data_IF_959905206366
#
_entry.id   IF_959905206366
#
_cell.length_a   1.000
_cell.length_b   1.000
_cell.length_c   1.000
_cell.angle_alpha   90.00
_cell.angle_beta   90.00
_cell.angle_gamma   90.00
#
_symmetry.space_group_name_H-M   'P 1'
#
loop_
_entity.id
_entity.type
_entity.pdbx_description
1 polymer ?
#
# COMPACT_ATOMS: atom_id res chain seq x y z
N UNK A 1 -17.69 -14.79 8.89
CA UNK A 1 -16.37 -14.48 9.66
C UNK A 1 -15.69 -13.41 8.17
N UNK A 2 -15.66 -11.95 8.06
CA UNK A 2 -15.10 -11.41 7.18
C UNK A 2 -13.64 -10.69 7.51
N UNK A 3 -13.13 -11.01 6.85
CA UNK A 3 -11.59 -10.72 7.39
C UNK A 3 -11.15 -9.53 5.86
N UNK A 4 -10.98 -8.45 6.50
CA UNK A 4 -9.83 -7.34 5.74
C UNK A 4 -8.48 -7.15 6.15
N UNK A 5 -7.58 -7.52 5.07
CA UNK A 5 -5.98 -7.45 5.30
C UNK A 5 -5.52 -6.19 4.39
N UNK A 6 -4.80 -5.12 5.62
CA UNK A 6 -4.57 -3.81 4.53
C UNK A 6 -2.98 -3.74 5.24
N UNK A 7 -2.50 -3.75 4.11
CA UNK A 7 -0.94 -3.84 4.36
C UNK A 7 -0.43 -2.16 4.40
N UNK A 8 0.01 -1.31 5.55
CA UNK A 8 0.37 0.21 5.70
C UNK A 8 1.01 0.72 4.71
N UNK A 9 1.20 1.12 4.13
CA UNK A 9 2.19 2.33 3.25
C UNK A 9 2.00 3.64 3.72
N UNK A 10 3.32 4.63 3.64
CA UNK A 10 3.11 5.66 3.72
C UNK A 10 2.47 6.44 3.10
N UNK A 11 1.88 5.85 1.66
CA UNK A 11 0.40 6.81 1.51
C UNK A 11 -0.62 6.72 2.26
N UNK A 12 -1.06 5.96 2.64
CA UNK A 12 -1.96 5.83 3.83
C UNK A 12 -2.07 7.16 4.80
N UNK A 13 -1.36 8.21 4.96
CA UNK A 13 -1.33 9.50 5.59
C UNK A 13 -1.10 10.24 4.78
N UNK A 14 -2.36 11.21 4.70
CA UNK A 14 -1.85 12.76 4.30
C UNK A 14 -2.33 13.88 5.24
N UNK A 15 -1.48 14.77 5.50
CA UNK A 15 -1.70 15.75 5.99
C UNK A 15 -2.51 17.07 5.57
N UNK A 16 -3.12 18.25 6.11
CA UNK A 16 -3.64 19.19 5.79
C UNK A 16 -2.55 20.16 6.83
N UNK A 17 -1.83 20.86 6.52
CA UNK A 17 -1.18 21.98 7.20
C UNK A 17 -1.22 23.72 6.67
N UNK A 18 -2.21 24.42 7.78
CA UNK A 18 -2.81 25.37 7.75
C UNK A 18 -1.38 26.87 8.71
N UNK A 19 -1.62 27.66 7.57
CA UNK A 19 -0.65 28.90 8.06
C UNK A 19 -1.14 29.73 8.43
N UNK A 20 -0.74 30.94 9.11
CA UNK A 20 -1.21 32.26 9.50
C UNK A 20 -1.49 33.36 8.39
N UNK A 21 -0.92 33.24 7.21
CA UNK A 21 -1.24 34.03 6.31
C UNK A 21 -1.66 33.45 4.89
N UNK A 22 -2.42 33.83 4.31
CA UNK A 22 -3.38 33.46 3.10
C UNK A 22 -2.11 33.64 1.83
N UNK A 23 -1.90 32.46 1.10
CA UNK A 23 -0.58 32.38 -0.23
C UNK A 23 -1.57 32.70 -1.11
N UNK A 24 -0.42 34.07 -1.77
CA UNK A 24 -1.04 34.47 -3.15
C UNK A 24 -0.63 33.78 -4.42
N UNK A 25 0.08 32.92 -4.37
CA UNK A 25 0.22 31.70 -5.20
C UNK A 25 -0.51 30.34 -5.63
N UNK A 26 -1.29 30.80 -4.63
CA UNK A 26 -2.12 29.23 -4.20
C UNK A 26 -3.79 30.00 -4.32
N UNK A 27 -4.14 30.94 -4.45
CA UNK A 27 -5.61 31.52 -4.85
C UNK A 27 -6.17 32.00 -3.67
N UNK A 28 -4.87 32.30 -2.64
CA UNK A 28 -5.68 33.05 -1.40
C UNK A 28 -5.74 31.42 -0.31
N UNK A 29 -5.28 30.28 -0.95
CA UNK A 29 -5.56 29.32 0.63
C UNK A 29 -4.58 29.98 1.70
N UNK A 30 -5.23 29.09 2.84
CA UNK A 30 -4.33 29.05 3.88
C UNK A 30 -3.83 28.09 4.63
N UNK A 31 -4.12 26.49 3.68
CA UNK A 31 -3.95 25.22 3.82
C UNK A 31 -3.18 24.61 2.60
N UNK A 32 -2.40 23.75 2.72
CA UNK A 32 -1.77 22.97 1.82
C UNK A 32 -1.44 21.60 2.46
N UNK A 33 -1.77 20.49 1.36
CA UNK A 33 -1.40 19.09 1.69
C UNK A 33 0.12 18.59 2.09
N UNK A 34 -0.28 18.10 2.87
CA UNK A 34 1.59 17.35 3.10
C UNK A 34 1.77 16.46 3.79
N UNK A 35 2.65 15.39 3.11
CA UNK A 35 3.12 14.33 3.64
C UNK A 35 4.69 14.18 4.38
N UNK A 36 4.84 13.69 5.79
CA UNK A 36 5.62 13.57 6.58
C UNK A 36 6.80 13.01 5.05
N UNK A 37 8.19 12.96 5.80
CA UNK A 37 9.46 12.88 5.20
C UNK A 37 9.26 11.26 5.49
N UNK A 38 10.09 10.27 4.60
CA UNK A 38 10.00 8.95 5.34
C UNK A 38 11.01 8.69 6.33
N UNK A 39 11.59 10.01 6.75
CA UNK A 39 12.62 9.41 8.06
C UNK A 39 11.52 9.89 9.41
N UNK A 40 10.83 10.62 9.39
CA UNK A 40 10.44 11.30 10.21
C UNK A 40 8.66 10.63 10.48
N UNK A 41 8.21 10.06 9.57
CA UNK A 41 7.11 9.21 9.55
C UNK A 41 6.46 8.92 11.01
N UNK A 42 7.14 7.90 11.63
CA UNK A 42 7.03 7.65 12.70
C UNK A 42 6.50 8.34 13.79
N UNK A 43 7.91 9.88 13.77
CA UNK A 43 7.33 10.54 15.09
C UNK A 43 6.15 11.42 14.66
N UNK A 44 6.24 12.18 13.44
CA UNK A 44 4.68 12.35 13.17
C UNK A 44 3.30 12.25 13.11
N UNK A 45 3.61 10.65 12.92
CA UNK A 45 2.35 9.79 13.60
C UNK A 45 2.03 9.60 14.50
N UNK A 46 3.36 9.40 15.67
CA UNK A 46 3.12 9.21 17.09
C UNK A 46 1.93 10.41 17.88
N UNK A 47 3.08 11.63 17.42
CA UNK A 47 2.47 13.09 17.66
C UNK A 47 0.66 13.45 17.74
N UNK A 48 0.59 12.80 16.68
CA UNK A 48 -0.74 12.84 16.20
C UNK A 48 -1.86 11.70 17.17
N UNK A 49 -1.63 10.52 17.04
CA UNK A 49 -1.44 9.81 17.86
C UNK A 49 -1.84 10.34 19.31
N UNK A 50 -0.93 10.60 20.34
CA UNK A 50 -0.88 11.11 21.65
C UNK A 50 -1.89 12.55 21.38
N UNK A 51 -2.28 12.94 20.30
CA UNK A 51 -3.08 14.26 21.11
C UNK A 51 -4.31 13.41 20.68
N UNK A 52 -4.73 12.67 19.64
CA UNK A 52 -6.00 12.25 19.43
C UNK A 52 -6.42 11.28 20.87
N UNK A 53 -5.22 10.75 21.19
CA UNK A 53 -5.67 10.32 23.00
C UNK A 53 -6.20 11.04 23.93
N UNK A 54 -5.69 12.04 23.76
CA UNK A 54 -6.42 13.64 24.91
C UNK A 54 -7.62 13.89 24.49
N UNK A 55 -7.77 13.61 22.46
CA UNK A 55 -8.98 14.37 22.52
C UNK A 55 -10.05 13.09 22.80
N UNK A 56 -10.14 12.33 22.34
CA UNK A 56 -10.63 10.83 22.38
C UNK A 56 -11.05 10.10 23.35
N UNK A 57 -10.48 10.73 24.79
CA UNK A 57 -10.88 10.22 26.17
C UNK A 57 -12.27 10.42 26.41
N UNK A 58 -12.90 9.21 26.62
CA UNK A 58 -14.04 9.00 26.94
C UNK A 58 -15.30 9.87 27.91
N UNK A 59 -15.70 10.96 27.43
CA UNK A 59 -16.47 11.44 28.29
C UNK A 59 -17.85 10.39 28.53
N UNK A 60 -18.40 10.52 29.82
CA UNK A 60 -19.49 9.49 30.46
C UNK A 60 -20.62 10.34 29.51
N UNK A 61 -21.34 10.36 28.21
CA UNK A 61 -22.75 10.68 28.03
C UNK A 61 -23.53 9.82 28.30
N UNK A 62 -24.15 11.09 29.23
CA UNK A 62 -25.77 10.01 29.41
C UNK A 62 -26.90 10.43 29.21
N UNK A 63 -26.55 10.51 27.75
CA UNK A 63 -27.40 10.83 26.73
C UNK A 63 -27.46 10.92 25.33
N UNK A 64 -28.01 10.31 24.47
CA UNK A 64 -27.46 10.02 22.58
C UNK A 64 -26.81 11.50 21.79
N UNK A 65 -27.93 12.50 22.83
CA UNK A 65 -27.30 13.48 22.31
C UNK A 65 -26.26 14.03 22.62
N UNK A 66 -25.83 14.18 23.90
CA UNK A 66 -24.41 14.32 24.43
C UNK A 66 -23.18 13.79 23.64
N UNK A 67 -24.05 12.23 23.60
CA UNK A 67 -22.24 11.34 22.93
C UNK A 67 -22.41 11.79 21.38
N UNK A 68 -23.34 12.36 20.63
CA UNK A 68 -23.18 13.06 19.47
C UNK A 68 -22.37 14.15 19.62
N UNK A 69 -22.38 15.03 20.63
CA UNK A 69 -21.54 16.49 20.89
C UNK A 69 -20.46 15.98 21.58
N UNK A 70 -20.01 14.26 21.26
CA UNK A 70 -18.43 14.37 21.74
C UNK A 70 -17.27 14.66 20.91
N UNK A 71 -15.73 14.48 21.68
CA UNK A 71 -14.82 14.67 20.54
C UNK A 71 -14.73 13.70 19.46
N UNK A 72 -15.51 12.34 19.31
CA UNK A 72 -15.13 11.36 19.14
C UNK A 72 -15.82 11.55 17.59
N UNK A 73 -16.91 12.55 17.54
CA UNK A 73 -18.09 12.62 16.82
C UNK A 73 -17.89 14.01 15.58
N UNK A 74 -17.29 14.54 16.52
CA UNK A 74 -16.79 16.09 15.77
C UNK A 74 -15.69 16.17 15.15
N UNK A 75 -14.45 15.15 15.43
CA UNK A 75 -13.60 15.43 14.17
C UNK A 75 -13.79 14.60 13.28
N UNK A 76 -14.63 14.24 12.90
CA UNK A 76 -14.99 13.22 12.03
C UNK A 76 -14.82 14.27 10.53
N UNK A 77 -14.08 13.74 9.68
CA UNK A 77 -13.92 14.16 8.35
C UNK A 77 -14.65 13.30 7.14
N UNK A 78 -15.51 14.13 6.41
CA UNK A 78 -16.03 12.75 5.41
C UNK A 78 -16.17 13.31 3.89
N UNK A 79 -15.46 12.41 2.95
CA UNK A 79 -15.00 12.89 1.61
C UNK A 79 -16.92 13.74 1.08
N UNK A 80 -16.55 15.50 0.40
CA UNK A 80 -17.77 16.08 0.21
C UNK A 80 -18.62 15.29 -0.71
N UNK A 81 -18.17 14.69 -2.07
CA UNK A 81 -18.96 14.00 -2.91
C UNK A 81 -19.80 12.64 -2.54
N UNK A 82 -19.22 11.56 -1.84
CA UNK A 82 -19.61 10.76 -1.71
C UNK A 82 -20.15 10.07 -0.39
N UNK A 83 -19.82 11.50 0.77
CA UNK A 83 -19.96 11.31 2.11
C UNK A 83 -19.68 10.30 3.50
N UNK A 84 -18.59 9.43 2.35
CA UNK A 84 -17.76 8.36 3.09
C UNK A 84 -17.16 9.02 4.17
N UNK A 85 -16.09 8.45 5.46
CA UNK A 85 -15.12 8.88 6.49
C UNK A 85 -13.99 8.56 5.64
N UNK A 86 -13.10 9.95 5.68
CA UNK A 86 -11.90 9.93 4.79
C UNK A 86 -10.81 10.60 6.22
N UNK A 87 -10.55 10.78 7.42
CA UNK A 87 -9.97 11.30 8.36
C UNK A 87 -10.66 11.77 9.34
N UNK A 88 -9.82 12.55 9.79
CA UNK A 88 -9.88 13.34 11.07
C UNK A 88 -9.84 14.76 10.83
N UNK A 89 -10.19 15.93 10.69
CA UNK A 89 -10.37 17.09 11.13
C UNK A 89 -10.54 17.74 12.73
N UNK A 90 -8.96 18.83 13.06
CA UNK A 90 -9.08 19.15 14.23
C UNK A 90 -9.61 20.89 14.20
N UNK A 91 -9.94 21.68 13.30
CA UNK A 91 -10.29 22.83 12.90
C UNK A 91 -11.79 22.96 12.00
N UNK A 92 -12.52 24.25 12.32
CA UNK A 92 -13.74 23.73 11.70
C UNK A 92 -13.63 24.42 10.47
N UNK A 93 -14.38 23.63 9.75
CA UNK A 93 -15.04 24.35 7.78
C UNK A 93 -15.70 25.59 7.99
N UNK A 94 -15.00 26.47 7.30
CA UNK A 94 -15.66 28.07 6.86
C UNK A 94 -17.48 27.88 7.16
N UNK A 95 -17.37 26.68 6.28
CA UNK A 95 -18.73 26.44 5.70
C UNK A 95 -19.71 25.93 6.99
N UNK A 96 -20.20 25.97 7.74
CA UNK A 96 -20.88 25.05 9.44
C UNK A 96 -21.43 26.63 9.96
N UNK A 97 -22.74 26.24 10.08
CA UNK A 97 -23.58 27.48 9.74
C UNK A 97 -23.69 27.78 11.65
N UNK A 98 -24.31 29.17 11.53
CA UNK A 98 -23.76 29.60 13.10
C UNK A 98 -24.92 28.82 14.39
N UNK A 99 -25.85 28.20 14.33
CA UNK A 99 -26.54 27.36 15.06
C UNK A 99 -25.67 25.78 15.16
N UNK A 100 -24.55 25.46 14.07
CA UNK A 100 -23.43 24.12 14.19
C UNK A 100 -22.46 24.58 15.12
N UNK A 101 -22.12 26.24 14.81
CA UNK A 101 -20.74 26.11 15.81
C UNK A 101 -21.29 26.22 17.70
N UNK A 102 -22.39 26.57 18.03
CA UNK A 102 -22.53 26.43 19.08
C UNK A 102 -22.84 25.24 20.27
N UNK A 103 -22.84 24.06 19.54
CA UNK A 103 -22.77 23.12 19.92
C UNK A 103 -21.75 21.75 19.72
N UNK A 104 -20.46 22.68 19.05
CA UNK A 104 -19.30 21.44 18.88
C UNK A 104 -17.74 21.93 19.33
N UNK A 105 -17.43 21.01 20.39
CA UNK A 105 -16.17 21.44 20.98
C UNK A 105 -15.19 22.55 20.50
N UNK A 106 -14.56 22.99 20.61
CA UNK A 106 -13.51 24.08 19.83
C UNK A 106 -12.03 23.25 20.24
N UNK A 107 -12.23 21.83 19.60
CA UNK A 107 -11.20 21.81 18.84
C UNK A 107 -9.55 22.25 18.36
N UNK A 108 -9.28 22.62 19.24
CA UNK A 108 -7.45 23.15 18.61
C UNK A 108 -6.86 22.80 17.92
N UNK A 109 -6.21 23.38 16.25
CA UNK A 109 -5.66 22.18 15.78
C UNK A 109 -3.88 21.74 16.38
N UNK A 110 -3.37 21.01 15.57
CA UNK A 110 -2.19 20.86 16.23
C UNK A 110 -1.12 21.56 16.16
N UNK A 111 0.00 22.24 17.14
CA UNK A 111 0.36 23.61 16.69
C UNK A 111 1.69 22.33 16.68
N UNK A 112 2.73 22.76 15.30
CA UNK A 112 3.95 22.26 15.42
C UNK A 112 4.68 22.70 15.58
N UNK A 113 4.63 23.57 16.48
CA UNK A 113 5.99 24.48 17.64
C UNK A 113 5.58 23.32 18.83
N UNK A 114 4.84 22.70 19.15
CA UNK A 114 4.65 21.88 20.57
C UNK A 114 5.22 20.75 19.91
N UNK A 115 6.04 20.00 18.96
CA UNK A 115 7.11 19.12 18.76
C UNK A 115 8.14 19.85 18.11
N UNK A 116 9.43 18.53 17.97
CA UNK A 116 10.31 18.59 17.25
C UNK A 116 10.39 18.54 15.95
N UNK A 117 9.68 19.63 15.74
CA UNK A 117 9.12 19.28 14.06
C UNK A 117 8.85 20.82 13.40
N UNK A 118 9.64 20.97 12.19
CA UNK A 118 9.95 21.98 11.37
C UNK A 118 8.69 21.54 10.14
N UNK A 119 9.10 23.12 8.88
CA UNK A 119 7.76 23.00 7.70
C UNK A 119 8.63 21.90 6.84
N UNK A 120 9.72 22.34 7.00
CA UNK A 120 11.21 21.15 6.33
C UNK A 120 10.85 19.65 6.12
N UNK A 121 9.99 19.29 7.59
CA UNK A 121 10.19 17.78 7.79
C UNK A 121 9.05 17.56 6.85
N UNK A 122 8.26 17.94 5.98
CA UNK A 122 7.35 18.02 5.78
C UNK A 122 7.40 17.81 3.87
N UNK A 123 6.76 16.86 3.21
CA UNK A 123 7.08 17.09 1.99
C UNK A 123 5.72 17.80 1.51
N UNK A 124 5.65 19.14 1.03
CA UNK A 124 4.68 20.03 0.90
C UNK A 124 4.12 19.81 -0.90
N UNK A 125 2.68 19.64 -1.05
CA UNK A 125 2.30 19.47 -2.46
C UNK A 125 1.53 21.40 -2.68
N UNK A 126 2.62 21.57 -3.36
CA UNK A 126 2.33 23.14 -3.96
C UNK A 126 3.36 23.40 -5.51
N UNK A 127 3.97 24.00 -6.08
CA UNK A 127 4.76 24.67 -6.81
C UNK A 127 5.44 25.02 -5.90
N UNK A 128 7.34 24.96 -6.72
CA UNK A 128 7.76 25.98 -5.62
C UNK A 128 8.14 27.13 -5.59
N UNK A 129 7.58 28.26 -5.92
CA UNK A 129 7.24 29.50 -5.27
C UNK A 129 6.05 29.61 -4.67
N UNK A 130 5.39 28.81 -4.61
CA UNK A 130 4.25 28.52 -3.37
C UNK A 130 4.91 27.88 -2.41
N UNK A 131 6.00 26.95 -2.20
CA UNK A 131 6.63 25.99 -1.21
C UNK A 131 7.49 27.67 -0.40
N UNK A 132 8.22 28.38 -1.51
CA UNK A 132 8.96 29.62 -0.87
C UNK A 132 8.37 30.65 -0.35
N UNK A 133 7.01 30.52 -0.61
CA UNK A 133 5.76 32.18 -0.43
C UNK A 133 5.64 31.10 1.23
N UNK A 134 5.40 30.16 1.09
CA UNK A 134 5.26 29.62 2.44
C UNK A 134 6.57 29.39 3.71
N UNK A 135 7.49 28.80 3.46
CA UNK A 135 8.67 29.65 3.90
C UNK A 135 8.81 30.78 4.42
N UNK A 136 8.72 32.19 3.29
CA UNK A 136 8.61 32.97 4.53
C UNK A 136 7.56 33.50 5.05
N UNK A 137 6.18 32.96 4.92
CA UNK A 137 4.91 33.98 5.23
C UNK A 137 4.78 33.16 6.61
N UNK A 138 4.19 32.04 6.62
CA UNK A 138 3.90 31.16 7.34
C UNK A 138 4.85 30.75 8.67
N UNK A 139 4.21 31.43 9.57
CA UNK A 139 5.36 31.56 11.03
C UNK A 139 4.87 30.55 12.09
N UNK A 140 3.45 30.44 12.47
CA UNK A 140 3.03 29.43 12.91
C UNK A 140 2.07 28.75 12.05
N UNK A 141 2.50 27.28 12.26
CA UNK A 141 2.04 26.19 11.27
C UNK A 141 1.65 25.36 12.40
N UNK A 142 0.17 24.74 11.90
CA UNK A 142 -0.59 23.88 12.67
C UNK A 142 -1.26 23.08 11.29
N UNK A 143 -1.25 21.15 12.08
CA UNK A 143 -2.10 20.40 11.31
C UNK A 143 -3.66 20.65 11.90
N UNK A 144 -4.29 21.07 11.00
CA UNK A 144 -5.60 20.86 10.85
C UNK A 144 -6.91 19.42 10.46
N UNK A 145 -5.95 18.52 9.64
CA UNK A 145 -6.63 17.52 9.24
C UNK A 145 -5.23 16.42 8.85
N UNK A 146 -5.72 15.09 9.16
CA UNK A 146 -5.24 13.87 8.63
C UNK A 146 -6.31 13.33 7.75
N UNK A 147 -5.77 12.52 6.93
CA UNK A 147 -6.35 12.11 6.13
C UNK A 147 -5.81 10.27 5.98
N UNK A 148 -7.17 9.29 6.06
CA UNK A 148 -6.07 8.26 5.56
C UNK A 148 -6.89 7.84 3.98
N UNK A 149 -6.35 8.42 2.76
CA UNK A 149 -7.07 8.26 1.60
C UNK A 149 -6.88 6.75 0.92
N UNK A 150 -6.49 5.81 1.02
CA UNK A 150 -6.52 4.44 1.17
C UNK A 150 -7.82 3.77 1.78
N UNK A 151 -7.43 3.35 3.02
CA UNK A 151 -8.36 3.29 3.89
C UNK A 151 -10.08 3.46 3.64
N UNK A 152 -10.03 4.96 3.43
CA UNK A 152 -11.14 5.92 3.42
C UNK A 152 -11.93 5.23 2.05
N UNK A 153 -11.72 4.60 0.93
CA UNK A 153 -12.44 4.09 0.21
C UNK A 153 -11.89 2.38 0.29
N UNK A 154 -11.15 2.37 0.66
CA UNK A 154 -11.12 0.44 0.65
C UNK A 154 -12.04 0.17 1.98
N UNK A 155 -12.68 0.58 3.12
CA UNK A 155 -13.50 -0.42 3.67
C UNK A 155 -14.61 0.25 3.88
N UNK A 156 -15.29 1.74 2.90
CA UNK A 156 -16.64 2.08 2.09
C UNK A 156 -17.02 0.79 0.89
N UNK A 157 -15.93 0.39 0.50
CA UNK A 157 -15.98 -0.93 -0.86
C UNK A 157 -16.18 -1.74 -0.34
N UNK A 158 -15.34 -2.20 0.88
CA UNK A 158 -15.07 -3.28 0.94
C UNK A 158 -17.01 -3.79 2.08
N UNK A 159 -17.16 -2.62 2.98
CA UNK A 159 -18.66 -3.03 2.73
C UNK A 159 -19.48 -3.04 1.65
N UNK A 160 -19.73 -2.37 0.97
CA UNK A 160 -20.74 -2.53 -0.55
C UNK A 160 -20.76 -3.78 -0.84
N UNK A 161 -19.43 -4.85 -1.05
CA UNK A 161 -19.35 -5.95 -1.87
C UNK A 161 -19.72 -6.80 -0.69
N UNK A 162 -19.28 -6.59 1.02
CA UNK A 162 -20.40 -7.24 1.65
C UNK A 162 -21.70 -7.31 2.05
N UNK A 163 -22.23 -5.86 1.52
CA UNK A 163 -23.52 -5.89 1.81
C UNK A 163 -24.56 -6.93 1.13
N UNK A 164 -23.98 -7.77 0.13
CA UNK A 164 -24.78 -8.52 -1.13
C UNK A 164 -24.29 -10.06 -0.48
N UNK A 165 -23.54 -10.57 0.75
CA UNK A 165 -23.26 -11.73 1.23
C UNK A 165 -23.34 -12.03 2.50
N UNK A 166 -23.20 -10.72 3.37
CA UNK A 166 -23.22 -10.38 4.87
C UNK A 166 -24.60 -11.09 5.20
N UNK A 167 -24.46 -12.21 6.43
CA UNK A 167 -25.49 -12.27 7.29
C UNK A 167 -25.53 -11.41 8.44
N UNK A 168 -26.38 -10.85 9.11
CA UNK A 168 -26.18 -9.51 10.16
C UNK A 168 -25.67 -10.67 11.45
N UNK A 169 -25.45 -11.68 11.88
CA UNK A 169 -24.28 -12.40 12.91
C UNK A 169 -22.46 -12.07 12.45
N UNK A 170 -22.26 -11.76 10.89
CA UNK A 170 -21.10 -11.79 10.77
C UNK A 170 -20.08 -10.97 11.51
N UNK A 171 -19.22 -11.25 12.29
CA UNK A 171 -18.12 -10.25 12.48
C UNK A 171 -17.16 -10.20 11.68
N UNK A 172 -17.02 -8.68 11.62
CA UNK A 172 -16.36 -8.04 10.84
C UNK A 172 -14.80 -7.24 11.68
N UNK A 173 -13.59 -7.87 11.10
CA UNK A 173 -12.26 -8.09 11.17
C UNK A 173 -11.30 -7.06 10.41
N UNK A 174 -10.82 -6.60 10.81
CA UNK A 174 -9.93 -6.00 9.97
C UNK A 174 -8.76 -5.63 10.68
N UNK A 175 -7.65 -6.36 9.95
CA UNK A 175 -6.00 -6.88 10.14
C UNK A 175 -4.85 -5.34 9.46
N UNK A 176 -4.64 -4.66 10.39
CA UNK A 176 -4.14 -3.48 10.01
C UNK A 176 -2.04 -3.89 10.21
N UNK A 177 -1.12 -4.62 8.75
CA UNK A 177 -0.45 -4.91 8.74
C UNK A 177 0.73 -3.53 8.92
N UNK A 178 1.69 -3.16 9.75
CA UNK A 178 2.85 -2.30 9.74
C UNK A 178 4.20 -2.43 9.86
N UNK A 179 4.87 -1.98 9.46
CA UNK A 179 6.19 -2.46 9.28
C UNK A 179 7.76 -0.95 9.00
N UNK A 180 8.70 -1.32 9.65
CA UNK A 180 9.58 -0.14 9.37
C UNK A 180 11.05 -1.01 8.55
N UNK A 181 11.52 0.27 7.61
CA UNK A 181 12.85 -0.35 6.83
C UNK A 181 14.11 -0.01 7.14
N UNK A 182 14.94 -0.23 6.59
CA UNK A 182 16.22 0.07 7.04
C UNK A 182 16.64 1.75 6.81
N UNK A 183 16.67 2.65 7.14
CA UNK A 183 17.29 3.64 7.01
C UNK A 183 18.53 3.66 5.57
N UNK A 184 18.73 4.93 4.57
CA UNK A 184 19.58 5.29 3.86
C UNK A 184 21.18 5.07 4.48
N UNK A 185 20.63 6.27 5.36
CA UNK A 185 22.12 7.40 6.21
C UNK A 185 21.76 6.70 7.60
N UNK A 186 22.72 6.27 7.94
CA UNK A 186 23.26 5.46 9.15
C UNK A 186 22.53 6.80 10.66
N UNK A 187 22.68 7.52 10.09
CA UNK A 187 22.14 8.78 11.00
C UNK A 187 20.82 8.84 11.57
N UNK A 188 19.99 8.09 10.58
CA UNK A 188 18.87 8.23 10.55
C UNK A 188 18.10 7.18 11.42
N UNK A 189 17.29 7.27 12.60
CA UNK A 189 16.60 6.42 13.38
C UNK A 189 16.15 5.10 12.57
N UNK A 190 16.36 4.12 12.99
CA UNK A 190 15.96 2.85 12.00
C UNK A 190 14.15 2.19 12.21
N UNK A 191 13.59 3.00 13.32
CA UNK A 191 12.38 3.18 13.75
C UNK A 191 11.70 4.18 12.97
N UNK A 192 12.21 5.52 12.73
CA UNK A 192 12.13 6.66 11.78
C UNK A 192 10.74 6.95 10.65
N UNK A 193 10.55 4.97 9.88
CA UNK A 193 10.09 5.01 8.95
C UNK A 193 8.78 4.31 8.95
N UNK A 194 8.61 3.76 10.53
CA UNK A 194 7.93 2.97 11.00
C UNK A 194 6.31 3.55 10.71
N UNK A 195 5.47 2.37 10.18
CA UNK A 195 3.92 2.99 10.44
C UNK A 195 3.44 2.15 11.18
N UNK A 196 3.58 1.63 12.46
CA UNK A 196 3.29 1.32 13.65
C UNK A 196 1.98 2.75 14.19
N UNK A 197 2.40 3.45 14.33
CA UNK A 197 1.79 4.51 14.61
C UNK A 197 0.28 4.95 13.55
N UNK A 198 0.85 4.72 12.67
CA UNK A 198 0.07 4.89 11.25
C UNK A 198 -1.30 3.55 11.71
N UNK A 199 -0.97 2.64 11.70
CA UNK A 199 -1.66 1.93 12.49
C UNK A 199 -2.76 1.88 13.76
N UNK A 200 -2.02 2.47 14.48
CA UNK A 200 -2.82 3.02 15.54
C UNK A 200 -3.91 4.07 15.42
N UNK A 201 -3.21 5.15 14.50
CA UNK A 201 -4.34 6.39 14.24
C UNK A 201 -5.29 5.25 12.89
N UNK A 202 -5.31 4.76 12.27
CA UNK A 202 -6.32 3.56 11.41
C UNK A 202 -7.13 3.57 12.19
N UNK A 203 -6.75 2.62 13.43
CA UNK A 203 -7.28 1.72 14.42
C UNK A 203 -8.45 2.63 15.16
N UNK A 204 -8.18 4.18 15.93
CA UNK A 204 -8.90 5.10 15.98
C UNK A 204 -9.67 5.31 14.60
N UNK A 205 -9.47 5.64 13.87
CA UNK A 205 -10.24 6.08 12.55
C UNK A 205 -11.33 5.04 12.39
N UNK A 206 -11.45 3.92 12.27
CA UNK A 206 -12.21 2.78 12.02
C UNK A 206 -13.48 2.74 13.54
N UNK A 207 -12.28 2.36 14.56
CA UNK A 207 -13.25 2.58 15.97
C UNK A 207 -14.47 3.60 15.88
N UNK A 208 -13.85 5.07 15.33
CA UNK A 208 -14.94 6.08 15.58
C UNK A 208 -15.64 5.58 14.63
N UNK A 209 -15.66 5.65 13.36
CA UNK A 209 -16.50 5.14 12.32
C UNK A 209 -17.41 4.27 12.10
N UNK A 210 -16.59 3.05 12.21
CA UNK A 210 -17.38 1.77 12.34
C UNK A 210 -17.36 0.76 13.92
N UNK A 211 -18.50 1.16 14.14
CA UNK A 211 -18.08 0.52 15.47
C UNK A 211 -18.24 -1.19 15.38
N UNK A 212 -18.78 -1.46 14.34
CA UNK A 212 -18.81 -3.16 14.34
C UNK A 212 -17.68 -4.08 13.80
N UNK A 213 -16.19 -3.02 13.13
CA UNK A 213 -15.23 -3.46 12.68
C UNK A 213 -14.53 -3.92 13.75
N UNK A 214 -13.69 -4.82 13.89
CA UNK A 214 -12.79 -5.18 15.07
C UNK A 214 -11.41 -5.11 14.58
N UNK A 215 -10.72 -4.30 15.02
CA UNK A 215 -9.25 -4.01 14.14
C UNK A 215 -8.17 -4.75 15.03
N UNK A 216 -7.41 -5.00 14.30
CA UNK A 216 -5.84 -6.50 15.00
C UNK A 216 -4.88 -5.53 14.30
N UNK A 217 -4.25 -4.83 14.84
CA UNK A 217 -2.85 -4.25 14.71
C UNK A 217 -1.62 -5.77 14.52
N UNK A 218 -0.79 -5.92 13.22
CA UNK A 218 0.30 -6.32 13.71
C UNK A 218 1.83 -6.34 12.79
N UNK A 219 2.70 -5.73 13.65
CA UNK A 219 3.70 -4.92 13.31
C UNK A 219 4.46 -6.16 13.65
N UNK A 220 5.27 -5.66 12.25
CA UNK A 220 6.60 -6.80 11.58
C UNK A 220 8.21 -6.69 12.38
N UNK A 221 8.18 -5.42 13.11
CA UNK A 221 9.77 -4.80 13.17
C UNK A 221 10.32 -4.18 12.07
N UNK A 222 11.80 -4.14 12.28
CA UNK A 222 12.80 -3.73 11.91
C UNK A 222 13.39 -4.52 10.41
N UNK A 223 13.91 -3.89 9.15
CA UNK A 223 14.41 -4.84 8.37
C UNK A 223 13.64 -5.35 7.10
N UNK A 224 12.14 -4.94 7.25
CA UNK A 224 11.65 -6.17 6.23
C UNK A 224 11.38 -5.25 4.96
N UNK A 225 11.27 -4.28 4.74
CA UNK A 225 11.16 -3.39 3.41
C UNK A 225 12.23 -2.73 2.37
N UNK A 226 13.77 -3.76 3.03
CA UNK A 226 14.74 -3.64 1.78
C UNK A 226 15.61 -4.88 2.50
N UNK A 227 16.68 -4.95 1.22
CA UNK A 227 17.50 -6.17 1.17
C UNK A 227 18.99 -5.31 1.34
N UNK A 228 19.35 -5.43 2.10
CA UNK A 228 20.77 -5.34 2.19
C UNK A 228 22.33 -5.90 1.10
N UNK A 229 22.79 -5.20 0.88
CA UNK A 229 24.25 -5.10 0.21
C UNK A 229 25.32 -5.09 1.47
N UNK A 230 26.40 -5.64 1.79
CA UNK A 230 27.57 -6.10 2.66
C UNK A 230 28.45 -4.89 1.83
N UNK A 231 28.34 -3.74 2.56
CA UNK A 231 29.39 -2.50 2.42
C UNK A 231 30.29 -2.76 3.48
N UNK A 232 31.83 -3.46 3.26
CA UNK A 232 33.05 -3.59 3.13
C UNK A 232 33.17 -2.97 5.46
N UNK A 233 33.86 -4.56 6.10
CA UNK A 233 33.89 -4.00 7.58
C UNK A 233 32.70 -4.37 8.58
N UNK A 234 31.69 -5.76 8.19
CA UNK A 234 31.35 -6.77 9.11
C UNK A 234 31.69 -8.22 9.31
N UNK A 235 32.44 -8.66 9.40
CA UNK A 235 33.04 -10.16 9.64
C UNK A 235 31.99 -10.52 11.12
N UNK A 236 30.49 -10.89 10.73
CA UNK A 236 29.87 -11.95 11.06
C UNK A 236 28.50 -11.84 10.56
N UNK A 237 27.79 -12.98 10.24
CA UNK A 237 27.23 -13.39 9.47
C UNK A 237 25.75 -12.77 9.75
N UNK A 238 24.91 -12.14 9.08
CA UNK A 238 23.92 -12.23 9.11
C UNK A 238 23.03 -12.08 7.60
N UNK A 239 22.27 -13.05 7.12
CA UNK A 239 22.11 -13.38 5.87
C UNK A 239 20.96 -12.32 5.60
N UNK A 240 21.35 -11.60 4.44
CA UNK A 240 19.82 -10.73 3.24
C UNK A 240 18.75 -11.43 3.16
N UNK A 241 17.74 -11.21 4.00
CA UNK A 241 16.79 -12.10 4.29
C UNK A 241 15.07 -10.81 4.17
N UNK A 242 15.15 -10.16 3.04
CA UNK A 242 14.14 -9.11 2.69
C UNK A 242 12.85 -10.29 2.09
N UNK A 243 12.56 -10.84 1.54
CA UNK A 243 11.89 -12.00 1.57
C UNK A 243 11.74 -13.28 1.93
N UNK A 244 12.39 -13.51 2.76
CA UNK A 244 12.19 -15.04 3.78
C UNK A 244 11.95 -14.28 4.80
N UNK A 245 12.22 -12.85 5.47
CA UNK A 245 11.61 -12.21 6.41
C UNK A 245 10.35 -11.91 6.36
N UNK A 246 9.67 -11.77 5.19
CA UNK A 246 8.40 -11.44 4.85
C UNK A 246 7.64 -12.70 5.16
N UNK A 247 8.06 -13.63 4.68
CA UNK A 247 7.39 -15.27 4.16
C UNK A 247 7.60 -15.65 5.70
N UNK A 248 8.24 -15.28 6.84
CA UNK A 248 8.81 -15.71 8.30
C UNK A 248 7.63 -14.56 9.03
N UNK A 249 7.41 -13.61 8.81
CA UNK A 249 6.15 -12.99 9.60
C UNK A 249 4.68 -13.11 9.22
N UNK A 250 4.48 -13.25 7.90
CA UNK A 250 3.54 -13.93 7.50
C UNK A 250 2.83 -15.25 8.18
N UNK A 251 3.90 -16.17 7.88
CA UNK A 251 4.01 -17.52 8.50
C UNK A 251 3.83 -17.75 10.18
N UNK A 252 4.29 -16.45 10.76
CA UNK A 252 4.98 -16.99 12.65
C UNK A 252 3.59 -15.89 13.16
N UNK A 253 3.26 -14.80 12.74
CA UNK A 253 2.79 -13.45 13.05
C UNK A 253 0.82 -13.45 12.90
N UNK A 254 0.67 -13.77 11.65
CA UNK A 254 -0.48 -13.51 10.51
C UNK A 254 -0.60 -14.71 10.58
N UNK A 255 -0.63 -15.77 9.81
CA UNK A 255 -0.61 -17.10 9.72
C UNK A 255 -1.65 -18.02 11.14
N UNK A 256 -0.90 -17.40 11.94
CA UNK A 256 -1.14 -18.24 13.38
C UNK A 256 -2.71 -17.55 13.59
N UNK A 257 -2.46 -16.33 13.62
CA UNK A 257 -3.85 -15.28 14.24
C UNK A 257 -5.17 -16.22 13.27
N UNK A 258 -4.65 -16.00 11.91
CA UNK A 258 -6.22 -16.39 11.00
C UNK A 258 -6.32 -18.00 11.27
N UNK A 259 -5.77 -18.87 11.64
CA UNK A 259 -6.10 -19.77 11.84
C UNK A 259 -6.57 -19.95 13.23
N UNK A 260 -6.25 -19.45 14.17
CA UNK A 260 -7.13 -19.61 15.44
C UNK A 260 -8.73 -19.10 15.03
N UNK A 261 -8.83 -17.68 14.43
CA UNK A 261 -10.51 -18.16 14.01
C UNK A 261 -10.84 -19.27 13.00
N UNK A 262 -10.29 -19.35 12.29
CA UNK A 262 -10.58 -20.89 12.02
C UNK A 262 -11.18 -21.92 12.48
N UNK A 263 -10.14 -22.34 13.79
CA UNK A 263 -10.38 -23.54 14.04
C UNK A 263 -11.53 -23.26 14.99
N UNK A 264 -11.88 -21.68 15.68
CA UNK A 264 -13.12 -21.83 16.15
C UNK A 264 -14.19 -21.44 15.43
N UNK A 265 -14.17 -21.45 14.21
CA UNK A 265 -15.20 -21.52 13.19
C UNK A 265 -15.18 -23.10 12.85
N UNK A 266 -14.37 -23.73 13.11
CA UNK A 266 -14.55 -25.50 12.35
C UNK A 266 -15.41 -26.22 13.49
N UNK A 267 -14.94 -25.64 14.80
CA UNK A 267 -15.82 -25.76 15.97
C UNK A 267 -17.30 -25.67 16.30
N UNK A 268 -17.25 -24.67 15.41
CA UNK A 268 -18.67 -24.65 15.67
C UNK A 268 -19.60 -24.55 14.43
N UNK A 269 -18.99 -25.53 13.18
CA UNK A 269 -19.82 -25.49 11.83
C UNK A 269 -19.31 -26.80 11.22
N UNK A 270 -17.93 -27.39 11.67
CA UNK A 270 -17.30 -28.05 11.29
C UNK A 270 -16.97 -28.23 9.73
N UNK A 271 -17.19 -28.65 9.07
CA UNK A 271 -16.61 -28.66 7.48
C UNK A 271 -17.13 -27.91 6.96
N UNK A 272 -18.28 -27.08 7.24
CA UNK A 272 -18.88 -25.97 6.38
C UNK A 272 -18.12 -24.40 6.79
N UNK A 273 -17.14 -24.64 7.33
CA UNK A 273 -16.42 -23.12 8.18
C UNK A 273 -15.99 -22.41 6.74
N UNK A 274 -15.82 -23.33 5.77
CA UNK A 274 -14.93 -22.36 4.29
C UNK A 274 -15.98 -21.47 4.17
N UNK A 275 -17.48 -21.47 3.91
CA UNK A 275 -18.48 -21.29 3.28
C UNK A 275 -19.11 -19.53 4.62
N UNK A 276 -18.27 -19.50 5.67
CA UNK A 276 -18.64 -18.68 6.99
C UNK A 276 -17.13 -18.29 7.03
N UNK A 277 -16.03 -18.20 5.95
CA UNK A 277 -14.61 -17.81 6.30
C UNK A 277 -13.89 -17.06 5.06
N UNK A 278 -14.66 -15.40 4.93
CA UNK A 278 -13.99 -14.74 4.32
C UNK A 278 -13.18 -13.97 3.97
N UNK A 279 -11.84 -13.73 3.42
CA UNK A 279 -11.09 -13.41 3.47
C UNK A 279 -10.94 -12.69 2.23
N UNK A 280 -10.78 -10.83 2.18
CA UNK A 280 -10.08 -9.91 1.60
C UNK A 280 -9.16 -9.22 1.70
N UNK A 281 -7.97 -9.38 0.68
CA UNK A 281 -6.79 -8.24 0.75
C UNK A 281 -6.70 -7.38 -0.27
N UNK A 282 -6.47 -6.43 0.62
CA UNK A 282 -6.18 -4.83 -0.15
C UNK A 282 -4.76 -4.66 -0.79
N UNK A 283 -4.96 -4.23 -2.37
CA UNK A 283 -3.74 -4.22 -3.16
C UNK A 283 -4.13 -2.81 -3.35
N UNK A 284 -3.19 -1.68 -2.13
CA UNK A 284 -3.00 -0.77 -2.28
C UNK A 284 -1.73 -0.68 -2.27
N UNK A 285 -1.31 0.10 -2.00
CA UNK A 285 0.14 0.53 -1.73
C UNK A 285 1.16 -0.65 -0.72
N UNK A 286 2.62 -0.34 -1.18
CA UNK A 286 3.23 -1.16 -0.14
C UNK A 286 4.83 -1.88 -1.02
N UNK A 287 5.90 -2.28 -0.55
CA UNK A 287 6.51 -3.15 -1.33
C UNK A 287 6.12 -4.21 -1.57
N UNK A 288 6.67 -4.51 -3.08
CA UNK A 288 5.79 -5.88 -3.64
C UNK A 288 6.05 -7.27 -3.02
N UNK A 289 7.77 -7.24 -2.29
CA UNK A 289 8.19 -8.24 -1.72
C UNK A 289 6.85 -8.85 -0.19
N UNK A 290 6.45 -7.50 0.11
CA UNK A 290 5.53 -7.73 1.59
C UNK A 290 3.99 -8.38 0.96
N UNK A 291 4.02 -7.42 -0.36
CA UNK A 291 2.28 -8.38 -0.60
C UNK A 291 2.63 -9.77 -1.34
N UNK A 292 3.39 -9.46 -2.05
CA UNK A 292 3.61 -11.33 -2.53
C UNK A 292 3.80 -11.98 -1.52
N UNK A 293 4.22 -12.15 -0.52
CA UNK A 293 4.61 -12.67 0.85
C UNK A 293 2.96 -12.74 1.13
N UNK A 294 2.40 -11.89 1.62
CA UNK A 294 1.34 -11.88 2.05
C UNK A 294 0.08 -12.52 0.81
N UNK A 295 0.07 -12.56 -0.44
CA UNK A 295 -0.63 -13.50 -1.01
C UNK A 295 -0.40 -14.63 -0.76
N UNK A 296 0.78 -15.48 -1.31
CA UNK A 296 1.32 -16.49 -1.19
C UNK A 296 0.78 -17.05 0.36
N UNK A 297 0.81 -16.86 1.70
CA UNK A 297 0.92 -16.94 2.54
C UNK A 297 -0.61 -17.28 3.06
N UNK A 298 -1.43 -16.58 2.42
CA UNK A 298 -3.22 -16.47 2.26
C UNK A 298 -4.00 -17.11 1.36
N UNK A 299 -2.76 -17.40 0.54
CA UNK A 299 -3.80 -18.03 -0.72
C UNK A 299 -4.25 -19.39 -0.20
N UNK A 300 -4.29 -20.30 0.36
CA UNK A 300 -5.07 -21.03 1.01
C UNK A 300 -6.41 -21.33 1.38
N UNK A 301 -6.63 -19.39 1.67
CA UNK A 301 -7.86 -19.43 2.60
C UNK A 301 -8.85 -18.69 0.73
N UNK A 302 -8.15 -18.75 -0.16
CA UNK A 302 -8.76 -18.21 -1.34
C UNK A 302 -9.10 -16.77 -1.20
N UNK A 303 -8.57 -16.15 -0.89
CA UNK A 303 -8.78 -14.49 -0.77
C UNK A 303 -9.78 -13.35 -1.73
N UNK A 304 -10.42 -13.25 -1.97
CA UNK A 304 -10.58 -12.05 -2.84
C UNK A 304 -10.10 -10.72 -2.11
N UNK A 305 -9.95 -10.17 -3.70
CA UNK A 305 -9.00 -8.98 -3.57
C UNK A 305 -9.60 -7.52 -4.61
N UNK A 306 -9.04 -6.26 -3.20
CA UNK A 306 -9.62 -5.13 -3.61
C UNK A 306 -8.22 -4.48 -4.33
N UNK A 307 -8.18 -3.87 -5.39
CA UNK A 307 -7.16 -3.16 -6.01
C UNK A 307 -7.54 -1.96 -6.14
N UNK A 308 -6.65 -1.01 -5.90
CA UNK A 308 -6.72 0.19 -5.73
C UNK A 308 -5.53 0.99 -7.39
N UNK A 309 -6.20 1.24 -8.17
CA UNK A 309 -5.35 1.51 -9.20
C UNK A 309 -4.83 2.96 -9.20
N UNK A 310 -5.53 3.82 -8.78
CA UNK A 310 -4.83 5.31 -8.46
C UNK A 310 -4.52 5.33 -7.06
N UNK A 311 -3.30 4.92 -6.73
CA UNK A 311 -3.11 5.49 -5.09
C UNK A 311 -2.77 6.85 -4.94
N UNK A 312 -2.78 7.49 -5.42
CA UNK A 312 -2.23 9.18 -5.56
C UNK A 312 -3.30 10.35 -5.94
N UNK A 313 -4.13 9.76 -5.72
CA UNK A 313 -5.59 10.66 -6.91
C UNK A 313 -5.30 11.44 -5.62
N UNK A 314 -5.88 11.43 -4.21
CA UNK A 314 -5.91 11.99 -3.43
C UNK A 314 -4.88 13.35 -3.35
N UNK A 315 -3.36 12.54 -3.03
CA UNK A 315 -2.68 13.60 -3.39
C UNK A 315 -1.99 14.75 -4.37
N UNK A 316 -3.02 14.14 -5.98
CA UNK A 316 -2.50 15.05 -7.15
C UNK A 316 -3.94 15.80 -7.13
N UNK A 317 -4.80 15.67 -6.97
CA UNK A 317 -5.75 15.77 -7.50
C UNK A 317 -7.06 16.60 -6.54
N UNK A 318 -7.14 16.00 -4.97
CA UNK A 318 -7.93 16.03 -4.03
C UNK A 318 -9.11 15.54 -4.14
N UNK A 319 -9.28 14.29 -4.46
CA UNK A 319 -10.50 13.62 -5.13
C UNK A 319 -10.13 12.41 -4.71
N UNK A 320 -11.23 12.04 -4.06
CA UNK A 320 -11.37 10.13 -3.97
C UNK A 320 -12.84 9.75 -4.18
N UNK A 321 -12.70 8.62 -5.00
CA UNK A 321 -13.58 7.74 -5.81
C UNK A 321 -13.64 6.77 -5.12
N UNK A 322 -14.49 6.03 -4.66
CA UNK A 322 -14.93 4.50 -4.35
C UNK A 322 -14.78 3.57 -6.20
N UNK A 323 -14.98 4.18 -7.24
CA UNK A 323 -14.65 3.66 -8.46
C UNK A 323 -13.36 3.62 -8.73
N UNK A 324 -12.20 3.95 -7.67
CA UNK A 324 -10.56 3.85 -8.42
C UNK A 324 -10.33 2.59 -7.35
N UNK A 325 -11.29 1.33 -6.79
CA UNK A 325 -11.21 0.26 -5.77
C UNK A 325 -12.01 -0.64 -6.61
N UNK A 326 -11.31 -1.98 -7.49
CA UNK A 326 -11.57 -3.05 -7.87
C UNK A 326 -11.58 -3.99 -6.99
N UNK A 327 -12.81 -4.54 -7.28
CA UNK A 327 -13.05 -5.78 -6.71
C UNK A 327 -12.55 -7.09 -7.71
N UNK A 328 -11.75 -7.56 -7.04
CA UNK A 328 -11.33 -8.76 -7.95
C UNK A 328 -11.81 -10.88 -6.99
N UNK A 329 -12.75 -11.48 -7.18
CA UNK A 329 -12.81 -12.67 -6.44
C UNK A 329 -12.33 -13.51 -6.68
N UNK A 330 -11.60 -14.55 -6.33
CA UNK A 330 -10.71 -15.51 -6.03
C UNK A 330 -10.59 -16.25 -6.97
N UNK A 331 -10.88 -16.78 -7.86
CA UNK A 331 -12.12 -17.87 -9.51
C UNK A 331 -11.10 -16.67 -10.04
N UNK A 332 -11.62 -15.59 -10.15
CA UNK A 332 -11.11 -14.74 -11.61
C UNK A 332 -9.74 -14.39 -11.75
N UNK A 333 -9.49 -14.34 -10.80
CA UNK A 333 -7.42 -14.00 -10.65
C UNK A 333 -6.86 -15.50 -10.54
N UNK A 334 -7.34 -16.22 -10.09
CA UNK A 334 -6.89 -17.60 -10.05
C UNK A 334 -7.49 -18.89 -11.18
N UNK A 335 -7.28 -17.86 -12.47
CA UNK A 335 -8.57 -18.40 -13.90
C UNK A 335 -6.66 -19.08 -14.74
N UNK A 336 -6.60 -20.07 -13.93
CA UNK A 336 -6.13 -21.28 -14.53
C UNK A 336 -5.00 -22.25 -14.05
N UNK A 337 -5.59 -23.20 -13.69
CA UNK A 337 -4.85 -23.94 -12.55
C UNK A 337 -2.79 -24.74 -13.43
N UNK A 338 -1.96 -24.62 -13.23
CA UNK A 338 -0.93 -25.20 -13.50
C UNK A 338 -0.78 -26.32 -14.46
N UNK A 339 -0.88 -26.58 -15.86
CA UNK A 339 -0.70 -27.57 -16.57
C UNK A 339 0.37 -27.75 -17.26
N UNK A 340 0.97 -29.21 -16.79
CA UNK A 340 1.90 -29.97 -17.13
C UNK A 340 2.35 -29.81 -18.49
N UNK A 341 3.54 -29.26 -18.41
CA UNK A 341 4.43 -29.34 -20.19
C UNK A 341 4.03 -30.81 -20.83
N UNK A 342 3.54 -31.66 -20.05
CA UNK A 342 3.24 -32.97 -21.34
C UNK A 342 2.10 -32.55 -21.99
N UNK A 343 1.29 -31.79 -21.01
CA UNK A 343 -0.05 -31.90 -21.57
C UNK A 343 -0.29 -30.26 -22.54
N UNK A 344 0.49 -29.64 -22.65
CA UNK A 344 0.29 -29.10 -23.86
C UNK A 344 0.30 -28.82 -24.84
N UNK A 345 -0.71 -29.85 -25.69
CA UNK A 345 -0.68 -30.70 -26.71
C UNK A 345 -1.46 -29.82 -27.53
N UNK A 346 -2.22 -28.49 -27.40
CA UNK A 346 -2.95 -27.45 -27.93
C UNK A 346 -2.73 -26.52 -28.30
N UNK A 347 -1.23 -25.93 -27.48
CA UNK A 347 -0.98 -24.29 -27.58
C UNK A 347 0.60 -24.35 -27.83
N UNK A 348 1.08 -24.52 -29.42
CA UNK A 348 2.25 -23.81 -29.75
C UNK A 348 2.77 -23.08 -29.47
N UNK A 349 2.20 -21.72 -29.34
CA UNK A 349 3.11 -20.53 -28.77
C UNK A 349 3.10 -20.42 -27.20
N UNK A 350 2.36 -21.88 -26.33
CA UNK A 350 2.80 -21.88 -25.45
C UNK A 350 4.14 -22.38 -24.77
N UNK A 351 4.14 -23.62 -26.11
CA UNK A 351 5.15 -24.61 -25.93
C UNK A 351 6.74 -24.00 -26.25
N UNK A 352 6.80 -23.27 -27.05
CA UNK A 352 7.42 -22.15 -27.31
C UNK A 352 8.30 -21.01 -26.60
N UNK A 353 7.59 -20.40 -26.01
CA UNK A 353 7.59 -19.69 -24.88
C UNK A 353 8.55 -20.69 -23.68
N UNK A 354 7.75 -21.48 -23.05
CA UNK A 354 8.33 -22.65 -22.24
C UNK A 354 9.60 -22.98 -22.58
N UNK A 355 9.56 -23.52 -23.51
CA UNK A 355 11.42 -24.14 -24.50
C UNK A 355 12.31 -22.91 -24.39
N UNK A 356 12.08 -21.53 -24.92
CA UNK A 356 12.56 -20.58 -24.67
C UNK A 356 13.21 -20.08 -23.62
N UNK A 357 12.01 -20.28 -22.13
CA UNK A 357 12.33 -20.16 -20.96
C UNK A 357 13.42 -20.51 -20.49
N UNK A 358 13.12 -21.82 -20.34
CA UNK A 358 13.98 -23.29 -20.47
C UNK A 358 15.79 -22.87 -20.93
N UNK A 359 15.91 -22.75 -22.32
CA UNK A 359 16.96 -22.44 -22.51
C UNK A 359 17.13 -21.41 -22.32
N UNK A 360 17.00 -20.16 -21.87
CA UNK A 360 17.39 -18.61 -21.40
C UNK A 360 17.96 -18.99 -19.85
N UNK A 361 17.02 -20.00 -19.11
CA UNK A 361 17.64 -20.41 -17.90
C UNK A 361 18.69 -20.75 -17.80
N UNK A 362 18.83 -21.90 -18.71
CA UNK A 362 20.35 -22.90 -18.47
C UNK A 362 21.21 -22.01 -19.02
N UNK A 363 20.88 -20.76 -20.07
CA UNK A 363 22.43 -19.98 -20.55
C UNK A 363 22.93 -19.18 -19.90
N UNK A 364 21.28 -18.48 -18.87
CA UNK A 364 21.86 -17.95 -17.53
C UNK A 364 22.05 -18.51 -16.52
N UNK A 365 22.36 -19.76 -15.91
CA UNK A 365 22.92 -20.55 -14.87
C UNK A 365 24.39 -20.74 -15.54
N UNK A 366 24.34 -21.01 -16.59
CA UNK A 366 26.12 -21.14 -17.08
C UNK A 366 26.86 -19.70 -16.87
N UNK A 367 25.72 -18.95 -17.21
CA UNK A 367 26.57 -17.37 -17.51
C UNK A 367 26.94 -16.67 -16.26
N UNK A 368 25.86 -16.48 -14.68
CA UNK A 368 25.47 -15.81 -13.80
C UNK A 368 26.81 -15.07 -13.18
N UNK A 369 28.02 -16.15 -13.06
CA UNK A 369 29.05 -15.83 -12.28
C UNK A 369 30.50 -15.29 -13.19
N UNK A 370 29.76 -15.03 -14.59
CA UNK A 370 31.37 -14.99 -15.38
C UNK A 370 30.49 -13.31 -15.36
N UNK A 371 30.02 -12.45 -14.37
CA UNK A 371 29.48 -11.02 -14.48
C UNK A 371 29.33 -10.62 -13.14
N UNK A 372 29.06 -9.58 -12.99
CA UNK A 372 28.54 -8.63 -11.77
C UNK A 372 26.92 -8.72 -11.44
N UNK A 373 26.33 -10.08 -11.74
CA UNK A 373 24.70 -10.23 -12.13
C UNK A 373 24.63 -10.27 -10.60
N UNK A 374 25.13 -10.73 -9.41
CA UNK A 374 24.94 -10.92 -8.05
C UNK A 374 25.08 -10.01 -7.47
N UNK A 375 26.24 -9.16 -7.81
CA UNK A 375 27.10 -7.83 -7.31
C UNK A 375 26.43 -6.15 -7.35
N UNK A 376 25.89 -6.26 -8.71
CA UNK A 376 26.08 -4.90 -9.31
C UNK A 376 24.39 -5.00 -9.73
N UNK A 377 24.01 -5.92 -10.60
CA UNK A 377 22.76 -5.63 -11.58
C UNK A 377 21.33 -6.37 -10.48
N UNK A 378 21.56 -7.44 -9.47
CA UNK A 378 20.83 -7.49 -8.58
C UNK A 378 21.11 -7.28 -7.23
N UNK A 379 21.43 -5.86 -6.74
CA UNK A 379 22.03 -5.63 -5.71
C UNK A 379 21.08 -5.50 -4.58
N UNK A 380 19.83 -5.46 -4.70
CA UNK A 380 18.66 -5.67 -3.43
C UNK A 380 18.68 -6.98 -3.19
N UNK A 381 17.65 -7.71 -3.98
CA UNK A 381 17.06 -9.01 -3.75
C UNK A 381 18.01 -10.20 -3.85
N UNK A 382 19.38 -9.86 -4.74
CA UNK A 382 20.02 -10.86 -5.47
C UNK A 382 19.38 -12.40 -5.76
N UNK A 383 17.66 -12.25 -6.39
CA UNK A 383 16.76 -13.08 -6.66
C UNK A 383 17.16 -13.01 -8.42
N UNK A 384 18.07 -13.26 -8.79
CA UNK A 384 17.20 -13.59 -10.90
C UNK A 384 15.97 -14.13 -11.21
N UNK A 385 15.12 -12.88 -12.02
CA UNK A 385 13.63 -13.39 -12.47
C UNK A 385 14.16 -12.75 -14.05
N UNK A 386 13.45 -14.02 -14.88
CA UNK A 386 13.79 -14.04 -16.18
C UNK A 386 12.48 -13.72 -16.69
N UNK A 387 12.20 -13.43 -18.04
CA UNK A 387 11.21 -13.30 -18.53
C UNK A 387 11.72 -13.74 -20.47
N UNK A 388 10.12 -14.10 -21.17
CA UNK A 388 10.64 -14.22 -22.32
C UNK A 388 8.68 -13.37 -23.11
N UNK A 389 9.62 -12.48 -24.44
CA UNK A 389 7.91 -12.03 -24.43
C UNK A 389 8.11 -12.73 -26.35
N UNK A 390 7.41 -13.11 -26.72
CA UNK A 390 6.81 -13.46 -27.88
C UNK A 390 5.83 -12.36 -28.54
N UNK A 391 6.71 -12.04 -29.48
CA UNK A 391 5.91 -10.57 -30.67
C UNK A 391 5.95 -11.62 -31.91
N UNK A 392 4.36 -11.35 -31.76
CA UNK A 392 3.83 -11.75 -33.80
C UNK A 392 4.11 -10.82 -34.51
N UNK A 393 4.63 -10.76 -35.66
CA UNK A 393 5.03 -9.52 -36.75
C UNK A 393 4.79 -10.38 -37.88
N UNK A 394 3.93 -9.09 -39.01
CA UNK A 394 3.95 -9.48 -39.91
C UNK A 394 5.06 -9.10 -40.69
N UNK A 395 5.96 -9.40 -41.74
CA UNK A 395 7.21 -9.30 -42.45
C UNK A 395 6.93 -8.64 -43.68
N UNK A 396 7.24 -7.89 -44.25
CA UNK A 396 7.37 -7.21 -45.96
C UNK A 396 6.48 -8.22 -47.22
N UNK A 397 6.71 -9.57 -46.32
CA UNK A 397 6.76 -10.60 -47.80
C UNK A 397 5.02 -11.00 -47.19
N UNK A 398 4.57 -10.35 -45.97
CA UNK A 398 2.73 -10.56 -45.50
C UNK A 398 2.93 -12.16 -44.52
N UNK A 399 4.26 -12.32 -44.06
CA UNK A 399 4.18 -13.62 -43.43
C UNK A 399 4.07 -13.26 -41.93
N UNK A 400 3.67 -14.26 -41.28
CA UNK A 400 3.51 -14.33 -40.04
C UNK A 400 4.56 -14.60 -39.31
N UNK A 401 5.68 -14.18 -38.67
CA UNK A 401 6.72 -14.40 -37.60
C UNK A 401 6.46 -14.18 -36.27
N UNK A 402 7.11 -15.05 -35.28
CA UNK A 402 7.28 -14.82 -34.31
C UNK A 402 8.15 -15.10 -34.01
N UNK A 403 8.60 -13.69 -32.85
CA UNK A 403 9.99 -13.05 -32.44
C UNK A 403 10.18 -13.20 -31.11
N UNK A 404 11.44 -13.45 -30.58
CA UNK A 404 11.41 -13.96 -28.90
C UNK A 404 12.48 -12.44 -28.80
N UNK A 405 12.05 -12.01 -27.34
CA UNK A 405 12.38 -11.13 -27.02
C UNK A 405 12.82 -11.50 -25.59
N UNK A 406 13.99 -11.55 -24.63
CA UNK A 406 14.49 -12.20 -23.31
C UNK A 406 14.59 -10.84 -22.34
N UNK A 407 14.27 -10.84 -21.07
CA UNK A 407 14.72 -9.35 -20.33
C UNK A 407 15.18 -10.18 -19.01
N UNK A 408 15.85 -9.82 -18.04
CA UNK A 408 16.07 -10.07 -16.92
C UNK A 408 15.53 -8.45 -15.73
N UNK A 409 15.16 -9.28 -14.93
CA UNK A 409 15.38 -7.85 -13.83
C UNK A 409 16.21 -7.37 -13.74
N UNK A 410 16.34 -5.83 -13.09
CA UNK A 410 17.47 -4.95 -13.01
C UNK A 410 17.59 -4.35 -11.64
N UNK A 411 18.43 -4.27 -10.94
CA UNK A 411 18.19 -3.37 -9.59
C UNK A 411 19.10 -2.45 -9.19
N UNK A 412 19.77 -1.83 -10.15
CA UNK A 412 20.55 -0.60 -9.72
C UNK A 412 19.75 0.18 -9.62
N UNK A 413 20.38 1.56 -9.26
CA UNK A 413 19.55 2.89 -8.43
C UNK A 413 19.25 3.85 -9.58
N UNK A 414 18.52 3.05 -10.36
CA UNK A 414 17.58 4.42 -11.75
C UNK A 414 16.88 5.73 -10.66
N UNK A 415 17.06 6.72 -10.96
CA UNK A 415 15.63 7.79 -10.92
C UNK A 415 14.44 6.72 -11.28
N UNK A 416 13.97 6.07 -11.45
CA UNK A 416 12.63 5.30 -11.95
C UNK A 416 12.41 4.07 -10.86
N UNK A 417 13.34 3.84 -10.29
CA UNK A 417 13.50 2.50 -9.42
C UNK A 417 14.17 1.27 -10.29
N UNK A 418 13.80 0.20 -9.27
CA UNK A 418 14.11 -1.59 -10.24
C UNK A 418 13.41 -1.79 -11.41
N UNK A 419 13.96 -1.96 -12.41
CA UNK A 419 13.03 -2.27 -13.51
C UNK A 419 12.85 -4.21 -13.52
N UNK A 420 11.66 -4.32 -14.07
CA UNK A 420 11.22 -5.94 -13.74
C UNK A 420 11.70 -6.70 -14.94
N UNK A 421 11.84 -8.16 -14.84
CA UNK A 421 12.10 -8.75 -16.46
C UNK A 421 11.36 -8.75 -17.44
N UNK A 422 10.17 -8.06 -17.06
CA UNK A 422 8.66 -8.37 -18.24
C UNK A 422 9.03 -7.14 -18.72
N UNK A 423 8.73 -6.12 -17.91
CA UNK A 423 9.28 -4.67 -18.48
C UNK A 423 10.56 -4.30 -19.29
N UNK A 424 11.66 -5.24 -18.53
CA UNK A 424 12.92 -5.87 -19.54
C UNK A 424 12.78 -5.80 -20.99
N UNK A 425 12.11 -7.48 -20.76
CA UNK A 425 12.18 -7.99 -22.40
C UNK A 425 10.73 -7.10 -23.08
N UNK A 426 9.95 -6.31 -22.67
CA UNK A 426 8.92 -5.08 -23.53
C UNK A 426 10.01 -4.43 -23.84
N UNK A 427 10.02 -3.83 -22.97
CA UNK A 427 11.40 -2.78 -23.40
C UNK A 427 12.46 -3.26 -24.73
N UNK A 428 13.00 -3.93 -24.47
CA UNK A 428 13.77 -4.65 -25.67
C UNK A 428 13.30 -4.72 -26.96
N UNK A 429 11.95 -5.38 -27.04
CA UNK A 429 11.35 -5.31 -27.93
C UNK A 429 10.76 -3.97 -28.89
N UNK A 430 10.37 -3.10 -27.85
CA UNK A 430 10.29 -1.77 -28.47
C UNK A 430 11.14 -0.90 -29.17
N UNK A 431 12.78 -1.13 -28.44
CA UNK A 431 13.89 -0.78 -28.55
C UNK A 431 14.32 -1.09 -30.09
N UNK A 432 13.94 -2.92 -30.17
CA UNK A 432 14.37 -3.27 -31.31
C UNK A 432 13.28 -3.09 -32.60
N UNK A 433 11.99 -2.82 -32.58
CA UNK A 433 11.36 -2.31 -33.08
C UNK A 433 10.56 -1.26 -32.43
N UNK A 434 10.24 0.17 -32.88
CA UNK A 434 9.49 1.04 -32.58
C UNK A 434 8.61 1.38 -32.87
N UNK A 435 7.90 0.45 -34.31
CA UNK A 435 6.62 0.38 -34.84
C UNK A 435 5.46 -0.67 -34.70
N UNK A 436 6.29 -1.24 -33.19
CA UNK A 436 5.44 -2.53 -32.64
C UNK A 436 3.82 -1.94 -31.79
N UNK A 437 2.67 -2.89 -32.34
CA UNK A 437 1.68 -2.18 -31.61
C UNK A 437 1.77 -3.24 -30.69
N UNK A 438 0.58 -2.76 -29.63
CA UNK A 438 -0.18 -3.87 -28.37
C UNK A 438 -0.53 -4.90 -28.81
N UNK A 439 -1.00 -4.85 -29.68
CA UNK A 439 -1.67 -6.30 -30.47
C UNK A 439 -0.36 -7.59 -31.12
N UNK A 440 0.45 -7.21 -31.05
CA UNK A 440 1.48 -7.71 -31.42
C UNK A 440 2.23 -8.66 -30.28
N UNK A 441 2.33 -8.09 -29.11
CA UNK A 441 2.59 -8.96 -27.88
C UNK A 441 1.76 -9.70 -27.42
N UNK A 442 2.20 -11.27 -27.98
CA UNK A 442 1.10 -12.58 -27.90
C UNK A 442 1.22 -13.12 -26.39
N UNK A 443 2.37 -12.95 -26.18
CA UNK A 443 2.67 -13.92 -24.65
C UNK A 443 3.91 -13.97 -24.04
N UNK A 444 3.49 -13.63 -22.86
CA UNK A 444 5.15 -13.47 -22.12
C UNK A 444 4.91 -14.78 -20.54
N UNK A 445 6.44 -15.12 -20.71
CA UNK A 445 6.58 -16.06 -19.59
C UNK A 445 7.96 -15.83 -18.61
N UNK A 446 7.56 -16.13 -17.47
CA UNK A 446 8.50 -15.47 -16.59
C UNK A 446 8.46 -16.75 -15.66
N UNK A 447 9.82 -16.86 -14.98
CA UNK A 447 10.65 -17.35 -14.05
C UNK A 447 11.33 -16.51 -13.50
N UNK A 448 10.98 -17.08 -12.14
CA UNK A 448 11.44 -16.24 -10.53
C UNK A 448 11.93 -17.57 -9.47
#
# INVERSE_FOLDING_TARGET
>A
MEFLVHNISHSDLILELTGDSALKTSRNATSLLARPKFSLFNIVSQSIVQQLDKLLTPVQADTYEREMDSPRFQLRERCVSTCHPVGFRYSHPPCVSYFQRRRRLDVKPINLESFPLELSDFQLRASDETIAEVESSWKHIRITACFFPLLGILVPKWLQVLADVHSAESQQLLYLISGAGIPRNASHSICGNSTEYTAALMSKFVSAYYPNIHVTQIHSGSNIFRSHSPSSFALLSYPCCSYDDNVQFMTRQLRPVLEAHRDLLVTKVGDHWKSHFHLTIAYADGPPARLSALNAALRVYQPSYLHVWQLKTFWHEKKLSLDDVDFHPFENVEATPAVAVADLHDAPLVARAVDEIKAFRDQFVQGEHLGEVGQFWLRKSRKPVLAVLLVEKRTSSGDVQVVVHRGMNCEVSMPTGSLCAERNAIGSALANDPTLLRQSLKMIAVLS
#
